data_IF_093941609115
#
_entry.id   IF_093941609115
#
_cell.length_a   1.000
_cell.length_b   1.000
_cell.length_c   1.000
_cell.angle_alpha   90.00
_cell.angle_beta   90.00
_cell.angle_gamma   90.00
#
_symmetry.space_group_name_H-M   'P 1'
#
loop_
_entity.id
_entity.type
_entity.pdbx_description
1 polymer ?
#
# COMPACT_ATOMS: atom_id res chain seq x y z
N UNK A 1 13.74 -34.25 0.92
CA UNK A 1 13.27 -33.41 0.08
C UNK A 1 14.28 -31.87 -0.46
N UNK A 2 14.75 -32.16 -1.30
CA UNK A 2 15.51 -30.90 -1.60
C UNK A 2 14.49 -29.65 -1.91
N UNK A 3 14.16 -28.49 -1.28
CA UNK A 3 13.42 -27.48 -1.74
C UNK A 3 14.53 -26.72 -2.59
N UNK A 4 14.90 -26.92 -3.72
CA UNK A 4 15.63 -26.13 -4.38
C UNK A 4 14.56 -24.78 -5.17
N UNK A 5 15.08 -23.78 -4.82
CA UNK A 5 14.21 -22.77 -4.95
C UNK A 5 13.86 -21.82 -6.72
N UNK A 6 14.17 -22.80 -7.45
CA UNK A 6 14.25 -22.65 -8.67
C UNK A 6 15.61 -21.71 -8.97
N UNK A 7 15.21 -20.81 -10.66
CA UNK A 7 16.04 -20.06 -11.35
C UNK A 7 14.76 -18.54 -11.03
N UNK A 8 15.36 -17.47 -10.75
CA UNK A 8 14.41 -15.92 -11.12
C UNK A 8 14.75 -15.73 -12.51
N UNK A 9 13.90 -15.73 -13.31
CA UNK A 9 14.00 -14.98 -14.44
C UNK A 9 13.02 -13.55 -14.70
N UNK A 10 13.65 -12.94 -15.66
CA UNK A 10 13.48 -11.42 -15.74
C UNK A 10 11.86 -11.42 -16.44
N UNK A 11 10.88 -10.51 -16.50
CA UNK A 11 10.19 -10.23 -17.16
C UNK A 11 9.79 -9.08 -17.86
N UNK A 12 9.60 -8.87 -19.33
CA UNK A 12 9.58 -6.84 -19.34
C UNK A 12 9.17 -6.07 -18.36
N UNK A 13 9.41 -4.94 -18.38
CA UNK A 13 9.69 -3.53 -17.60
C UNK A 13 7.98 -3.40 -17.91
N UNK A 14 7.22 -3.03 -16.27
CA UNK A 14 6.10 -2.68 -16.81
C UNK A 14 6.50 -0.85 -17.03
N UNK A 15 5.38 -0.18 -17.30
CA UNK A 15 5.49 1.64 -17.63
C UNK A 15 5.85 1.91 -16.82
N UNK A 16 6.79 2.92 -17.04
CA UNK A 16 7.17 3.87 -15.50
C UNK A 16 6.24 4.88 -15.15
N UNK A 17 5.13 4.33 -13.75
CA UNK A 17 4.03 5.14 -13.26
C UNK A 17 4.38 5.82 -12.32
N UNK A 18 5.62 6.07 -12.06
CA UNK A 18 6.04 7.20 -11.08
C UNK A 18 7.45 8.14 -11.90
N UNK A 19 7.09 9.47 -11.10
CA UNK A 19 8.72 10.35 -11.41
C UNK A 19 9.91 10.13 -10.58
N UNK A 20 9.76 9.34 -9.78
CA UNK A 20 10.57 9.42 -8.90
C UNK A 20 10.44 7.81 -7.83
N UNK A 21 11.83 7.54 -7.04
CA UNK A 21 11.94 6.58 -6.27
C UNK A 21 10.80 5.58 -5.94
N UNK A 22 10.22 4.26 -5.94
CA UNK A 22 9.14 4.08 -5.46
C UNK A 22 10.03 2.91 -3.96
N UNK A 23 9.52 3.42 -3.62
CA UNK A 23 9.87 3.28 -1.94
C UNK A 23 9.25 1.97 -1.49
N UNK A 24 7.81 1.51 -1.70
CA UNK A 24 7.66 0.16 -1.46
C UNK A 24 6.36 -0.54 -2.37
N UNK A 25 6.60 -1.67 -2.76
CA UNK A 25 5.76 -2.21 -3.16
C UNK A 25 4.68 -3.41 -2.27
N UNK A 26 3.29 -3.86 -2.35
CA UNK A 26 2.67 -4.78 -2.11
C UNK A 26 1.79 -5.42 -2.28
N UNK A 27 1.44 -6.53 -2.12
CA UNK A 27 0.43 -7.51 -2.76
C UNK A 27 -0.67 -7.71 -1.73
N UNK A 28 -1.51 -7.35 -2.93
CA UNK A 28 -3.13 -8.24 -2.21
C UNK A 28 -3.00 -9.68 -1.87
N UNK A 29 -3.37 -10.20 -0.68
CA UNK A 29 -3.68 -11.44 -0.10
C UNK A 29 -5.22 -12.04 -1.05
N UNK A 30 -4.75 -13.01 -1.91
CA UNK A 30 -5.73 -13.79 -3.15
C UNK A 30 -6.22 -13.23 -4.05
N UNK A 31 -5.50 -11.99 -4.38
CA UNK A 31 -6.34 -11.23 -5.49
C UNK A 31 -4.79 -11.34 -5.75
N UNK A 32 -4.85 -10.99 -7.40
CA UNK A 32 -3.67 -11.03 -8.40
C UNK A 32 -3.86 -9.30 -8.12
N UNK A 33 -3.25 -8.73 -7.38
CA UNK A 33 -3.39 -6.87 -7.21
C UNK A 33 -1.82 -6.84 -6.47
N UNK A 34 -0.99 -6.09 -7.20
CA UNK A 34 -0.03 -5.34 -7.06
C UNK A 34 -0.31 -3.86 -6.59
N UNK A 35 0.37 -3.24 -5.14
CA UNK A 35 0.44 -1.46 -5.27
C UNK A 35 2.24 -1.33 -4.96
N UNK A 36 2.29 -0.52 -5.81
CA UNK A 36 3.45 0.47 -5.77
C UNK A 36 3.30 1.75 -5.05
N UNK A 37 4.11 2.21 -4.48
CA UNK A 37 4.34 3.65 -3.53
C UNK A 37 5.96 4.18 -3.73
N UNK A 38 5.77 5.61 -3.67
CA UNK A 38 6.50 6.53 -4.89
C UNK A 38 7.19 7.99 -3.51
N UNK A 39 7.95 8.09 -3.82
CA UNK A 39 8.70 9.36 -3.37
C UNK A 39 7.84 10.51 -4.31
N UNK A 40 7.48 10.59 -5.39
CA UNK A 40 6.38 11.81 -5.76
C UNK A 40 5.28 11.69 -5.25
N UNK A 41 4.80 11.07 -3.82
CA UNK A 41 3.93 11.31 -3.65
C UNK A 41 2.37 10.37 -3.83
N UNK A 42 2.71 9.49 -5.00
CA UNK A 42 1.67 8.67 -5.50
C UNK A 42 1.57 7.66 -5.36
N UNK A 43 0.54 6.80 -5.61
CA UNK A 43 0.64 5.00 -5.27
C UNK A 43 0.01 4.53 -6.77
N UNK A 44 0.74 3.38 -6.74
CA UNK A 44 -0.09 2.86 -8.58
C UNK A 44 -0.90 1.50 -7.95
N UNK A 45 -1.92 1.00 -8.67
CA UNK A 45 -2.23 -0.25 -8.37
C UNK A 45 -2.11 -1.27 -9.60
N UNK A 46 -1.87 -2.56 -9.84
CA UNK A 46 -1.39 -2.98 -10.85
C UNK A 46 -2.19 -4.44 -10.79
N UNK A 47 -3.07 -4.60 -12.08
CA UNK A 47 -3.34 -6.00 -12.14
C UNK A 47 -2.43 -6.70 -12.64
N UNK A 48 -1.97 -7.73 -11.90
CA UNK A 48 -0.47 -8.72 -12.18
C UNK A 48 -1.29 -9.88 -13.49
N UNK A 49 -2.54 -9.85 -13.44
CA UNK A 49 -3.27 -10.50 -14.87
C UNK A 49 -2.58 -10.06 -16.37
N UNK A 50 -2.60 -8.86 -16.33
CA UNK A 50 -2.47 -8.15 -17.98
C UNK A 50 -0.70 -8.34 -17.48
N UNK A 51 0.26 -7.83 -16.71
CA UNK A 51 1.29 -8.16 -16.70
C UNK A 51 1.91 -9.51 -17.34
N UNK A 52 2.69 -9.40 -18.83
CA UNK A 52 3.27 -10.33 -19.46
C UNK A 52 2.02 -10.66 -20.69
N UNK A 53 0.83 -10.07 -20.18
CA UNK A 53 0.40 -9.91 -21.83
C UNK A 53 0.83 -8.61 -22.91
N UNK A 54 1.01 -7.56 -22.59
CA UNK A 54 1.23 -7.19 -23.10
C UNK A 54 2.54 -6.59 -23.27
N UNK A 55 3.25 -5.46 -24.05
CA UNK A 55 5.13 -5.09 -23.67
C UNK A 55 4.86 -4.46 -22.37
N UNK A 56 3.73 -3.42 -22.24
CA UNK A 56 3.79 -2.49 -21.54
C UNK A 56 2.89 -2.49 -20.96
N UNK A 57 2.52 -2.65 -19.66
CA UNK A 57 1.24 -2.99 -18.94
C UNK A 57 0.79 -1.35 -18.07
N UNK A 58 0.48 -0.70 -18.53
CA UNK A 58 -0.15 0.43 -17.24
C UNK A 58 -1.03 0.61 -15.74
N UNK A 59 -0.77 0.82 -15.19
CA UNK A 59 -1.02 0.83 -13.64
C UNK A 59 -2.94 0.77 -14.30
N UNK A 60 -4.09 0.06 -13.62
CA UNK A 60 -5.41 0.68 -13.41
C UNK A 60 -5.72 1.74 -12.87
N UNK A 61 -4.49 1.83 -11.52
CA UNK A 61 -5.22 3.48 -11.06
C UNK A 61 -3.73 3.88 -10.31
N UNK A 62 -3.36 5.14 -10.74
CA UNK A 62 -2.70 6.21 -9.90
C UNK A 62 -3.21 7.45 -9.64
N UNK A 63 -2.83 7.57 -7.86
CA UNK A 63 -3.07 8.20 -7.20
C UNK A 63 -2.17 9.41 -5.90
N UNK A 64 -2.59 10.58 -6.10
CA UNK A 64 -2.22 10.75 -4.53
C UNK A 64 -2.93 10.61 -3.81
N UNK A 65 -2.22 10.97 -2.26
CA UNK A 65 -3.17 10.89 -0.87
C UNK A 65 -3.41 12.26 -0.21
N UNK A 66 -2.08 12.72 0.18
CA UNK A 66 -1.57 14.13 0.53
C UNK A 66 -0.69 14.80 0.02
N UNK A 67 -0.41 14.59 -1.35
CA UNK A 67 0.97 15.06 -2.03
C UNK A 67 2.49 15.17 -1.37
N UNK A 68 2.10 14.30 -0.48
CA UNK A 68 3.58 14.08 0.30
C UNK A 68 4.19 12.82 0.07
N UNK A 69 5.37 12.36 -0.02
CA UNK A 69 6.21 11.09 -0.18
C UNK A 69 5.69 9.99 0.67
N UNK A 70 5.09 9.16 -0.40
CA UNK A 70 4.97 8.06 0.41
C UNK A 70 5.83 6.93 0.67
N UNK A 71 5.82 6.43 2.07
CA UNK A 71 7.02 5.56 2.57
C UNK A 71 6.86 4.36 2.53
N UNK A 72 5.58 4.02 2.98
CA UNK A 72 5.17 2.72 2.89
C UNK A 72 3.59 2.60 2.36
N UNK A 73 3.42 1.22 1.77
CA UNK A 73 2.09 0.64 1.58
C UNK A 73 2.07 -0.72 2.02
N UNK A 74 0.68 -0.75 2.76
CA UNK A 74 0.61 -2.36 3.33
C UNK A 74 -0.95 -2.44 2.56
N UNK A 75 -1.25 -3.82 2.06
CA UNK A 75 -2.59 -4.17 1.63
C UNK A 75 -2.18 -6.02 2.05
N UNK A 76 -1.46 -6.98 1.64
CA UNK A 76 -1.03 -7.64 2.74
C UNK A 76 -1.45 -7.87 3.92
N UNK A 77 -2.03 -8.75 4.28
CA UNK A 77 -3.03 -9.40 5.52
C UNK A 77 -3.68 -8.20 6.04
N UNK A 78 -4.40 -7.67 5.20
CA UNK A 78 -5.27 -6.69 5.69
C UNK A 78 -6.81 -6.79 6.06
N UNK A 79 -7.53 -6.75 7.28
CA UNK A 79 -8.45 -7.25 7.73
C UNK A 79 -9.45 -7.26 6.92
N UNK A 80 -9.30 -6.42 5.86
CA UNK A 80 -10.56 -6.17 4.79
C UNK A 80 -10.04 -6.40 3.29
N UNK A 81 -11.10 -6.68 2.31
CA UNK A 81 -10.61 -6.67 0.95
C UNK A 81 -9.90 -5.56 0.77
N UNK A 82 -9.19 -5.57 -0.12
CA UNK A 82 -8.60 -3.95 -0.55
C UNK A 82 -8.20 -3.27 0.20
N UNK A 83 -8.57 -2.99 1.84
CA UNK A 83 -7.92 -2.07 2.26
C UNK A 83 -6.18 -2.05 2.43
N UNK A 84 -6.44 -0.32 1.82
CA UNK A 84 -4.59 -0.19 1.89
C UNK A 84 -4.52 1.08 3.04
N UNK A 85 -3.36 0.20 3.83
CA UNK A 85 -2.78 1.52 4.41
C UNK A 85 -1.19 1.71 3.74
N UNK A 86 -1.26 3.35 4.14
CA UNK A 86 -0.48 4.35 3.17
C UNK A 86 0.09 5.17 4.25
N UNK A 87 1.37 5.31 4.52
CA UNK A 87 2.31 5.93 5.45
C UNK A 87 2.89 7.14 4.79
N UNK A 88 2.51 8.45 4.62
CA UNK A 88 3.25 9.11 4.18
C UNK A 88 4.23 9.70 5.04
N UNK A 89 4.68 11.17 4.31
CA UNK A 89 5.53 11.82 5.05
C UNK A 89 5.32 12.62 6.38
N UNK A 90 3.47 12.81 6.50
CA UNK A 90 3.01 13.36 7.19
C UNK A 90 1.66 12.76 7.34
N UNK A 91 1.61 11.83 7.44
CA UNK A 91 0.31 11.11 7.70
C UNK A 91 0.53 9.56 7.58
N UNK A 92 -0.95 8.85 7.72
CA UNK A 92 -1.18 7.71 8.03
C UNK A 92 -2.95 7.50 7.58
N UNK A 93 -3.16 6.70 6.66
CA UNK A 93 -4.67 6.78 5.73
C UNK A 93 -4.40 4.99 5.69
N UNK A 94 -6.01 4.70 5.88
CA UNK A 94 -6.32 3.68 5.49
C UNK A 94 -7.60 4.05 4.08
N UNK A 95 -7.21 3.42 3.07
CA UNK A 95 -7.88 3.63 1.98
C UNK A 95 -8.63 2.30 1.23
N UNK A 96 -10.23 2.41 1.27
CA UNK A 96 -11.05 1.39 0.54
C UNK A 96 -10.17 1.04 -0.98
N UNK A 97 -9.62 0.51 -1.38
CA UNK A 97 -9.93 0.00 -3.08
C UNK A 97 -10.75 -0.49 -3.81
N UNK A 98 -12.32 -0.39 -4.13
CA UNK A 98 -13.03 -0.42 -4.58
C UNK A 98 -13.15 -1.03 -6.00
N UNK A 99 -14.15 -1.88 -6.36
CA UNK A 99 -14.14 -2.55 -7.99
C UNK A 99 -15.09 -1.71 -8.60
N UNK A 100 -14.26 -1.02 -9.65
CA UNK A 100 -15.23 -0.25 -10.23
C UNK A 100 -16.09 -0.44 -11.52
N UNK A 101 -16.53 0.00 -12.21
CA UNK A 101 -17.02 -0.87 -13.40
C UNK A 101 -16.12 -1.16 -14.58
N UNK A 102 -16.22 -2.47 -15.29
CA UNK A 102 -15.07 -2.89 -15.82
C UNK A 102 -13.68 -3.08 -15.80
N UNK A 103 -13.62 -3.99 -14.05
CA UNK A 103 -12.40 -4.16 -14.07
C UNK A 103 -11.85 -2.71 -13.35
N UNK A 104 -12.27 -2.25 -13.68
CA UNK A 104 -11.47 -0.58 -12.95
C UNK A 104 -10.92 -0.61 -11.28
N UNK A 105 -9.98 -0.08 -10.98
CA UNK A 105 -9.97 0.01 -9.62
C UNK A 105 -9.61 1.76 -8.85
N UNK A 106 -10.95 2.05 -8.11
CA UNK A 106 -11.30 3.62 -7.94
C UNK A 106 -11.21 3.53 -6.43
N UNK A 107 -10.99 4.45 -5.91
CA UNK A 107 -11.36 4.86 -4.08
C UNK A 107 -12.43 5.07 -3.47
N UNK A 108 -12.54 4.14 -2.84
CA UNK A 108 -14.16 3.87 -2.16
C UNK A 108 -14.47 5.48 -0.86
N UNK A 109 -13.12 5.26 0.19
CA UNK A 109 -12.88 5.77 1.18
C UNK A 109 -11.56 6.06 1.75
N UNK A 110 -11.32 7.42 1.96
CA UNK A 110 -9.92 7.58 2.74
C UNK A 110 -10.09 7.81 4.33
N UNK A 111 -9.66 7.05 5.20
CA UNK A 111 -9.68 7.05 6.77
C UNK A 111 -8.76 7.51 7.13
N UNK A 112 -8.54 8.63 7.55
CA UNK A 112 -7.15 9.30 8.31
C UNK A 112 -7.16 8.68 10.20
N UNK A 113 -6.01 8.38 10.10
CA UNK A 113 -5.84 8.22 11.53
C UNK A 113 -6.24 9.82 11.64
N UNK A 114 -7.25 9.88 13.38
CA UNK A 114 -7.22 10.96 13.67
C UNK A 114 -6.54 11.98 14.50
N UNK A 115 -5.71 13.14 14.32
CA UNK A 115 -5.24 13.84 15.06
C UNK A 115 -4.99 13.43 16.58
N UNK A 116 -4.03 12.43 16.87
CA UNK A 116 -3.86 12.87 18.91
C UNK A 116 -3.47 14.07 19.00
N UNK A 117 -3.44 14.47 19.70
CA UNK A 117 -3.52 16.19 19.51
C UNK A 117 -1.90 16.79 19.59
N UNK A 118 -0.89 15.79 19.19
CA UNK A 118 0.53 15.86 18.91
C UNK A 118 0.91 14.91 17.33
N UNK A 119 0.03 15.30 16.91
CA UNK A 119 -0.07 13.90 15.53
C UNK A 119 0.25 14.86 14.20
N UNK A 120 0.86 16.30 14.39
CA UNK A 120 0.38 16.67 12.84
C UNK A 120 1.60 16.51 12.19
N UNK A 121 2.85 16.14 12.86
CA UNK A 121 3.98 15.59 12.09
C UNK A 121 4.82 14.18 12.28
N UNK A 122 3.71 13.46 12.34
CA UNK A 122 4.09 11.43 12.80
C UNK A 122 4.58 10.93 11.44
N UNK A 123 5.70 11.00 11.13
CA UNK A 123 6.45 10.17 10.41
C UNK A 123 6.63 8.33 10.27
N UNK A 124 5.92 7.70 9.42
CA UNK A 124 5.89 6.21 9.57
C UNK A 124 6.48 5.31 8.86
N UNK A 125 8.22 4.92 8.83
CA UNK A 125 8.57 4.70 7.52
C UNK A 125 8.15 3.18 7.76
N UNK A 126 7.24 2.35 8.30
CA UNK A 126 6.93 1.07 8.09
C UNK A 126 5.56 1.20 8.48
N UNK A 127 4.65 0.15 8.16
CA UNK A 127 3.23 -0.09 8.86
C UNK A 127 3.05 -1.43 8.13
N UNK A 128 2.20 -2.21 9.00
CA UNK A 128 1.37 -3.86 8.51
C UNK A 128 0.79 -3.63 9.22
N UNK A 129 -0.71 -4.36 8.84
CA UNK A 129 -2.04 -5.26 9.11
C UNK A 129 -1.49 -6.47 9.48
N UNK A 130 -2.39 -6.35 11.04
CA UNK A 130 -2.29 -7.80 11.50
C UNK A 130 -3.37 -7.47 12.58
N UNK A 131 -3.38 -8.76 13.65
CA UNK A 131 -4.54 -8.93 14.57
C UNK A 131 -3.01 -8.63 16.08
N UNK A 132 -4.28 -7.79 16.73
CA UNK A 132 -3.89 -7.41 18.39
C UNK A 132 -5.57 -7.59 19.11
N UNK A 133 -4.91 -8.05 20.14
CA UNK A 133 -6.08 -8.44 21.12
C UNK A 133 -7.43 -9.39 20.93
N UNK A 134 -7.00 -10.14 19.41
CA UNK A 134 -8.31 -10.53 18.73
C UNK A 134 -8.82 -9.81 18.28
N UNK A 135 -8.81 -8.56 17.23
CA UNK A 135 -8.40 -7.55 16.66
C UNK A 135 -8.11 -6.92 15.39
N UNK A 136 -8.62 -6.94 14.09
CA UNK A 136 -7.71 -6.43 13.34
C UNK A 136 -7.09 -4.78 14.11
N UNK A 137 -5.67 -4.75 13.87
CA UNK A 137 -4.95 -3.48 14.03
C UNK A 137 -3.77 -3.26 12.74
N UNK A 138 -3.62 -2.47 12.80
CA UNK A 138 -2.39 -1.33 11.91
C UNK A 138 -1.22 -1.38 12.89
N UNK A 139 -0.23 -1.76 12.64
CA UNK A 139 1.16 -1.36 13.08
C UNK A 139 2.12 -0.36 12.50
N UNK A 140 2.49 0.69 13.29
CA UNK A 140 3.17 1.72 12.61
C UNK A 140 4.60 1.85 13.52
N UNK A 141 5.86 1.47 12.34
CA UNK A 141 7.20 1.93 12.99
C UNK A 141 7.07 3.93 13.20
N UNK A 142 7.19 4.40 14.33
CA UNK A 142 7.34 5.53 14.55
C UNK A 142 8.73 5.80 13.60
N UNK A 143 9.46 6.68 13.06
CA UNK A 143 10.73 7.59 12.71
C UNK A 143 11.49 8.08 13.77
N UNK A 144 10.20 8.97 14.50
CA UNK A 144 11.24 9.98 15.59
C UNK A 144 11.17 9.31 17.08
N UNK A 145 10.48 8.65 17.54
CA UNK A 145 10.29 7.71 18.37
C UNK A 145 10.52 5.97 18.04
N UNK A 146 11.46 5.48 19.56
CA UNK A 146 11.72 4.00 19.42
C UNK A 146 9.99 3.52 19.54
N UNK A 147 9.11 3.49 19.48
CA UNK A 147 8.02 2.53 19.46
C UNK A 147 7.44 2.32 17.99
N UNK A 148 6.56 0.94 18.48
CA UNK A 148 5.32 0.83 17.97
C UNK A 148 3.75 1.06 18.10
N UNK A 149 3.33 2.00 17.13
CA UNK A 149 1.94 2.66 17.70
C UNK A 149 1.36 1.56 16.82
N UNK A 150 -0.15 1.19 17.41
CA UNK A 150 -1.19 0.31 17.23
C UNK A 150 -2.69 1.27 17.16
N UNK A 151 -3.26 0.91 15.62
CA UNK A 151 -3.85 1.70 15.16
C UNK A 151 -5.69 0.85 15.05
N UNK A 152 -5.98 1.06 15.29
CA UNK A 152 -7.57 0.40 15.31
C UNK A 152 -8.25 0.87 14.25
N UNK A 153 -9.19 0.27 12.92
CA UNK A 153 -10.34 0.75 12.67
C UNK A 153 -11.38 1.51 13.55
N UNK A 154 -12.15 2.63 13.49
CA UNK A 154 -13.21 2.84 14.02
C UNK A 154 -14.67 2.43 13.93
N UNK A 155 -15.44 2.21 14.73
CA UNK A 155 -16.43 1.26 14.39
C UNK A 155 -17.70 1.95 13.51
#
# INVERSE_FOLDING_TARGET
MDRSAGSLAAAPPAAAAHTNMVSCIDCAAGEPLLVSASLDGTFAVWDLRRIGQQPVVAPVLARTVDQQSILKVALADSPYPRLLAVATALGLYAIDLKSGAADAVEIGAVITAEPFDDLTQRQFNDVRWGSHAGRPALFAACSDRPRVDVFYLAA
#
